data_IF_099195978054
#
_entry.id   IF_099195978054
#
_cell.length_a   1.000
_cell.length_b   1.000
_cell.length_c   1.000
_cell.angle_alpha   90.00
_cell.angle_beta   90.00
_cell.angle_gamma   90.00
#
_symmetry.space_group_name_H-M   'P 1'
#
loop_
_entity.id
_entity.type
_entity.pdbx_description
1 polymer ?
#
# COMPACT_ATOMS: atom_id res chain seq x y z
N UNK A 1 -19.58 12.46 11.02
CA UNK A 1 -19.27 12.33 9.89
C UNK A 1 -18.24 13.33 10.02
N UNK A 2 -16.86 13.09 9.64
CA UNK A 2 -15.47 14.07 9.61
C UNK A 2 -16.16 15.39 8.69
N UNK A 3 -15.61 16.57 9.23
CA UNK A 3 -15.52 17.60 8.03
C UNK A 3 -15.08 17.39 7.07
N UNK A 4 -16.03 17.65 6.02
CA UNK A 4 -15.26 17.77 4.08
C UNK A 4 -13.84 18.46 4.25
N UNK A 5 -12.55 18.38 3.81
CA UNK A 5 -11.30 19.15 4.10
C UNK A 5 -11.23 20.07 2.85
N UNK A 6 -11.39 21.18 2.99
CA UNK A 6 -11.36 22.46 2.28
C UNK A 6 -10.24 23.10 1.98
N UNK A 7 -8.87 23.07 2.76
CA UNK A 7 -7.53 23.28 3.23
C UNK A 7 -7.12 22.16 4.36
N UNK A 8 -5.87 22.73 4.51
CA UNK A 8 -4.91 22.48 5.68
C UNK A 8 -5.33 23.29 6.62
N UNK A 9 -5.52 22.37 8.01
CA UNK A 9 -5.66 22.42 9.26
C UNK A 9 -4.71 22.17 9.95
N UNK A 10 -3.63 22.32 9.97
CA UNK A 10 -2.41 22.30 10.68
C UNK A 10 -1.48 23.52 10.97
N UNK A 11 -1.00 23.90 11.70
CA UNK A 11 -0.29 25.04 11.60
C UNK A 11 1.51 24.58 12.06
N UNK A 12 1.80 23.25 12.81
CA UNK A 12 2.94 22.52 13.14
C UNK A 12 2.48 21.00 13.04
N UNK A 13 4.12 20.55 12.75
CA UNK A 13 4.50 19.50 12.91
C UNK A 13 4.00 18.68 11.52
N UNK A 14 3.68 17.21 11.52
CA UNK A 14 3.73 17.13 9.98
C UNK A 14 1.65 17.00 10.19
N UNK A 15 1.11 17.16 8.87
CA UNK A 15 -0.06 17.12 8.27
C UNK A 15 -0.55 16.41 6.77
N UNK A 16 -1.21 15.02 7.19
CA UNK A 16 -1.18 13.72 6.04
C UNK A 16 -2.61 14.43 5.82
N UNK A 17 -2.13 14.45 4.28
CA UNK A 17 -3.78 14.30 3.83
C UNK A 17 -3.69 13.19 2.81
N UNK A 18 -4.59 12.52 2.97
CA UNK A 18 -4.89 10.50 3.07
C UNK A 18 -6.17 10.08 2.68
N UNK A 19 -5.91 8.74 2.73
CA UNK A 19 -7.31 7.88 2.07
C UNK A 19 -7.09 6.18 2.43
N UNK A 20 -8.05 5.71 2.99
CA UNK A 20 -7.94 4.09 3.23
C UNK A 20 -7.48 3.56 2.08
N UNK A 21 -6.59 3.77 1.24
CA UNK A 21 -5.75 3.19 0.18
C UNK A 21 -4.65 2.57 0.70
N UNK A 22 -4.16 1.22 -0.34
CA UNK A 22 -2.51 1.00 -0.75
C UNK A 22 -1.72 2.07 -0.06
N UNK A 23 -2.07 2.98 -1.17
CA UNK A 23 -0.89 4.19 -0.69
C UNK A 23 -0.85 5.10 0.09
N UNK A 24 -1.93 5.46 0.44
CA UNK A 24 -2.02 6.16 2.08
C UNK A 24 -1.83 5.44 3.31
N UNK A 25 -1.80 3.90 3.58
CA UNK A 25 -1.14 3.25 4.69
C UNK A 25 0.48 3.49 4.68
N UNK A 26 0.91 3.37 3.49
CA UNK A 26 2.24 3.82 3.34
C UNK A 26 2.54 4.63 4.49
N UNK A 27 1.75 5.84 4.29
CA UNK A 27 1.91 7.03 4.81
C UNK A 27 1.64 7.16 6.01
N UNK A 28 0.52 6.54 6.94
CA UNK A 28 -0.11 6.53 8.21
C UNK A 28 0.72 5.58 8.70
N UNK A 29 1.11 4.15 8.19
CA UNK A 29 1.56 3.78 8.97
C UNK A 29 3.07 4.21 9.56
N UNK A 30 3.81 4.72 8.52
CA UNK A 30 5.29 4.94 9.02
C UNK A 30 5.22 6.41 10.18
N UNK A 31 3.90 6.99 9.74
CA UNK A 31 4.24 8.01 11.05
C UNK A 31 3.70 7.46 11.87
N UNK A 32 2.53 6.78 12.43
CA UNK A 32 2.74 5.82 13.59
C UNK A 32 4.21 5.10 13.89
N UNK A 33 4.94 4.64 13.48
CA UNK A 33 6.01 3.77 13.58
C UNK A 33 6.72 5.14 14.17
N UNK A 34 6.90 6.38 13.80
CA UNK A 34 7.64 7.48 14.19
C UNK A 34 7.29 8.12 15.24
N UNK A 35 5.82 8.25 15.29
CA UNK A 35 4.95 8.81 16.88
C UNK A 35 5.34 7.85 17.92
N UNK A 36 5.37 6.17 17.80
CA UNK A 36 5.76 5.66 18.59
C UNK A 36 7.36 5.20 18.97
N UNK A 37 7.91 5.65 18.16
CA UNK A 37 9.46 5.45 18.18
C UNK A 37 10.06 6.80 19.23
N UNK A 38 9.30 7.83 18.47
CA UNK A 38 10.15 9.05 18.44
C UNK A 38 9.13 10.36 19.53
N UNK A 39 7.56 9.82 19.41
CA UNK A 39 7.08 10.52 20.31
C UNK A 39 6.41 11.87 19.60
N UNK A 40 6.48 11.64 18.27
CA UNK A 40 6.28 12.96 16.85
C UNK A 40 4.84 12.48 16.87
N UNK A 41 4.08 13.83 17.22
CA UNK A 41 2.84 14.24 16.90
C UNK A 41 2.90 14.61 15.46
N UNK A 42 1.68 13.90 14.53
CA UNK A 42 0.72 14.53 13.43
C UNK A 42 -0.63 14.85 13.29
N UNK A 43 -1.15 15.05 12.62
CA UNK A 43 -2.60 16.21 12.15
C UNK A 43 -3.09 14.91 10.52
N UNK A 44 -3.74 14.12 10.30
CA UNK A 44 -4.62 13.70 9.27
C UNK A 44 -5.41 14.16 8.93
N UNK A 45 -5.99 14.11 7.52
CA UNK A 45 -7.26 14.50 6.92
C UNK A 45 -7.77 13.50 5.81
N UNK A 46 -9.21 13.18 6.02
CA UNK A 46 -9.95 12.44 5.11
C UNK A 46 -9.88 12.73 3.95
N UNK A 47 -9.33 12.33 3.03
CA UNK A 47 -9.62 13.17 1.59
C UNK A 47 -10.18 12.08 0.83
N UNK A 48 -11.71 11.99 1.07
CA UNK A 48 -12.26 11.46 0.10
C UNK A 48 -12.25 11.10 -1.42
N UNK A 49 -11.40 10.62 -2.38
CA UNK A 49 -11.30 10.22 -3.27
C UNK A 49 -12.53 10.32 -4.49
N UNK A 50 -13.20 9.39 -3.23
CA UNK A 50 -14.90 9.62 -4.76
C UNK A 50 -15.32 10.49 -4.67
N UNK A 51 -15.28 11.71 -3.81
CA UNK A 51 -15.80 13.13 -4.25
C UNK A 51 -14.91 14.10 -4.91
N UNK A 52 -13.55 13.54 -5.54
CA UNK A 52 -12.90 13.99 -6.39
C UNK A 52 -12.07 15.47 -5.18
N UNK A 53 -12.13 15.36 -4.10
CA UNK A 53 -11.64 16.44 -3.51
C UNK A 53 -10.02 16.59 -3.79
N UNK A 54 -8.79 15.08 -4.40
CA UNK A 54 -8.05 15.50 -4.52
C UNK A 54 -7.45 16.32 -5.80
N UNK A 55 -8.72 17.04 -5.97
CA UNK A 55 -8.89 17.44 -7.65
C UNK A 55 -8.95 18.98 -7.47
N UNK A 56 -9.27 19.45 -6.17
CA UNK A 56 -9.21 20.53 -6.12
C UNK A 56 -8.08 21.35 -5.94
N UNK A 57 -8.42 22.93 -6.65
CA UNK A 57 -7.14 23.77 -6.46
C UNK A 57 -6.42 23.82 -5.49
N UNK A 58 -6.55 23.69 -4.06
CA UNK A 58 -5.98 23.77 -3.46
C UNK A 58 -5.29 22.78 -2.77
N UNK A 59 -5.99 21.74 -2.93
CA UNK A 59 -4.61 19.77 -2.99
C UNK A 59 -3.75 19.60 -3.68
N UNK A 60 -4.50 20.32 -5.38
CA UNK A 60 -3.04 20.46 -6.22
C UNK A 60 -2.14 21.24 -6.28
N UNK A 61 -2.29 22.32 -5.07
CA UNK A 61 -1.20 23.34 -4.98
C UNK A 61 -0.33 22.58 -4.34
N UNK A 62 -0.54 21.61 -3.09
CA UNK A 62 0.74 20.68 -2.58
C UNK A 62 0.88 19.46 -3.46
N UNK A 63 0.22 18.82 -4.14
CA UNK A 63 0.51 17.63 -4.75
C UNK A 63 -0.35 17.77 -6.08
N UNK A 64 0.62 18.20 -7.42
CA UNK A 64 0.05 18.85 -8.83
C UNK A 64 -0.71 17.58 -9.32
N UNK A 65 -0.44 16.30 -9.10
CA UNK A 65 -0.78 15.06 -9.90
C UNK A 65 -2.14 14.90 -9.06
N UNK A 66 -2.54 15.38 -7.99
CA UNK A 66 -3.62 15.64 -8.01
C UNK A 66 -4.39 13.82 -7.38
N UNK A 67 -3.59 13.26 -6.48
CA UNK A 67 -3.16 11.63 -5.74
C UNK A 67 -2.98 11.91 -4.59
N UNK A 68 -3.58 11.19 -3.61
CA UNK A 68 -2.75 11.18 -1.86
C UNK A 68 -2.26 9.89 -2.52
N UNK A 69 -0.96 9.71 -1.05
CA UNK A 69 -0.96 10.53 -0.13
C UNK A 69 -0.07 12.00 -0.32
N UNK A 70 -0.60 12.93 0.36
CA UNK A 70 0.40 13.94 0.28
C UNK A 70 0.14 14.11 2.26
N UNK A 71 1.99 15.20 2.11
CA UNK A 71 2.16 14.88 3.34
C UNK A 71 2.27 16.90 3.60
N UNK A 72 2.11 17.52 4.29
CA UNK A 72 2.84 18.81 4.74
C UNK A 72 3.51 19.04 5.84
N UNK A 73 4.82 19.48 5.81
CA UNK A 73 5.45 19.94 6.94
C UNK A 73 5.42 21.12 7.51
N UNK A 74 4.93 21.39 8.44
CA UNK A 74 4.43 22.72 9.08
C UNK A 74 5.98 23.12 9.43
N UNK A 75 6.59 22.52 10.10
CA UNK A 75 8.06 23.27 10.91
C UNK A 75 9.33 22.76 9.64
N UNK A 76 8.75 22.60 8.60
CA UNK A 76 9.89 23.33 7.79
C UNK A 76 8.90 24.10 7.08
N UNK A 77 8.10 25.40 7.15
CA UNK A 77 7.52 26.46 6.55
C UNK A 77 6.48 25.59 6.04
N UNK A 78 5.82 24.59 5.98
CA UNK A 78 5.05 24.51 5.10
C UNK A 78 5.11 23.41 3.68
N UNK A 79 6.33 23.14 4.00
CA UNK A 79 7.03 21.91 2.52
C UNK A 79 5.72 20.93 2.33
N UNK A 80 5.10 21.00 1.21
CA UNK A 80 4.47 19.55 0.49
C UNK A 80 5.32 18.56 0.35
N UNK A 81 5.12 17.13 0.48
CA UNK A 81 5.63 15.47 -0.13
C UNK A 81 4.45 15.03 -0.62
N UNK A 82 4.80 15.04 -1.87
CA UNK A 82 3.85 13.92 -2.82
C UNK A 82 4.11 12.43 -3.48
N UNK A 83 4.03 11.56 -3.55
CA UNK A 83 4.52 10.48 -3.99
C UNK A 83 4.76 9.29 -2.37
N UNK A 84 4.39 8.17 -2.59
CA UNK A 84 4.44 7.72 -0.89
C UNK A 84 5.53 7.08 -0.71
N UNK A 85 6.64 7.16 -2.00
CA UNK A 85 8.29 6.36 -1.54
C UNK A 85 8.64 8.04 -1.14
N UNK A 86 8.94 8.88 -1.52
CA UNK A 86 9.31 10.26 -1.24
C UNK A 86 8.66 10.84 0.15
N UNK A 87 7.48 10.50 0.17
CA UNK A 87 7.07 10.33 1.96
C UNK A 87 7.72 9.34 2.83
N UNK A 88 7.88 8.08 2.22
CA UNK A 88 8.90 7.19 2.79
C UNK A 88 9.77 7.57 3.63
N UNK A 89 10.81 7.86 2.14
CA UNK A 89 12.43 8.66 2.33
C UNK A 89 12.39 9.63 3.15
N UNK A 90 11.38 11.14 2.69
CA UNK A 90 11.64 11.92 3.53
C UNK A 90 11.32 12.16 5.03
N UNK A 91 10.32 11.63 5.95
CA UNK A 91 10.06 11.21 6.96
C UNK A 91 11.71 10.64 7.73
N UNK A 92 11.53 9.28 7.12
CA UNK A 92 12.87 8.73 7.76
C UNK A 92 14.19 9.60 7.89
N UNK A 93 14.22 10.33 6.70
CA UNK A 93 15.49 10.91 6.77
C UNK A 93 15.52 12.35 8.06
N UNK A 94 13.99 12.84 7.72
CA UNK A 94 14.14 13.74 8.81
C UNK A 94 13.68 13.31 10.50
N UNK A 95 12.89 12.32 10.66
CA UNK A 95 12.51 12.05 11.80
C UNK A 95 12.81 10.91 12.68
N UNK A 96 13.40 9.83 11.80
CA UNK A 96 14.08 8.49 11.82
C UNK A 96 15.56 8.71 12.76
N UNK A 97 15.79 9.25 13.67
CA UNK A 97 16.97 9.88 14.33
C UNK A 97 17.94 8.65 14.46
N UNK A 98 17.67 7.38 14.75
CA UNK A 98 18.23 6.17 15.30
C UNK A 98 17.98 5.59 13.91
N UNK A 99 18.15 5.84 13.00
CA UNK A 99 17.45 4.91 11.79
C UNK A 99 16.53 3.60 12.23
N UNK A 100 16.04 3.48 13.10
CA UNK A 100 15.14 2.61 13.67
C UNK A 100 14.32 1.68 12.16
N UNK A 101 13.65 2.75 11.16
CA UNK A 101 13.10 2.14 9.87
C UNK A 101 14.03 2.44 8.52
N UNK A 102 14.70 3.26 8.28
CA UNK A 102 16.10 3.41 7.65
C UNK A 102 17.73 2.86 8.19
N UNK A 103 18.32 3.16 7.19
CA UNK A 103 19.85 2.54 6.72
C UNK A 103 20.92 3.27 6.81
N UNK A 104 22.17 2.87 7.46
CA UNK A 104 23.52 3.95 7.30
C UNK A 104 23.97 3.24 6.47
N UNK A 105 24.28 2.15 5.96
CA UNK A 105 25.07 1.41 5.26
C UNK A 105 24.75 1.34 4.00
N UNK A 106 25.61 2.04 3.12
CA UNK A 106 25.40 2.78 1.86
C UNK A 106 25.08 1.82 1.07
N UNK A 107 24.95 0.35 0.95
CA UNK A 107 24.93 -0.75 0.36
C UNK A 107 23.32 -0.96 0.25
N UNK A 108 23.18 -1.53 1.53
CA UNK A 108 21.91 -1.25 2.30
C UNK A 108 20.76 -0.03 2.16
N UNK A 109 20.95 1.04 2.18
CA UNK A 109 20.21 2.25 1.70
C UNK A 109 19.88 1.64 -0.01
N UNK A 110 20.72 1.76 -0.99
CA UNK A 110 20.53 0.81 -2.68
C UNK A 110 19.77 -0.06 -2.62
N UNK A 111 20.29 -1.03 -1.48
CA UNK A 111 19.30 -2.30 -1.80
C UNK A 111 17.64 -2.10 -1.28
N UNK A 112 17.15 -1.29 -0.42
CA UNK A 112 15.87 -0.20 0.61
C UNK A 112 15.83 0.32 -0.80
N UNK A 113 16.12 1.13 -2.14
CA UNK A 113 15.84 2.29 -2.89
C UNK A 113 15.51 1.48 -3.93
N UNK A 114 16.30 0.54 -4.20
CA UNK A 114 15.78 -0.87 -5.41
C UNK A 114 14.46 -1.43 -5.19
N UNK A 115 14.41 -2.07 -4.10
CA UNK A 115 12.90 -2.53 -3.39
C UNK A 115 11.66 -1.64 -3.28
N UNK A 116 12.14 -0.48 -3.04
CA UNK A 116 10.83 0.97 -3.10
C UNK A 116 10.85 1.40 -4.39
N UNK A 117 12.25 0.98 -5.52
CA UNK A 117 11.46 1.40 -6.85
C UNK A 117 10.95 0.21 -7.96
N UNK A 118 11.34 -1.31 -7.68
CA UNK A 118 10.31 -2.03 -7.81
C UNK A 118 9.15 -1.93 -7.54
N UNK A 119 8.49 -1.78 -6.26
CA UNK A 119 7.23 -1.93 -5.84
C UNK A 119 6.72 -0.32 -6.14
N UNK A 120 6.97 0.54 -6.76
CA UNK A 120 6.06 1.85 -7.24
C UNK A 120 6.47 1.92 -8.58
N UNK A 121 7.58 0.94 -9.49
CA UNK A 121 7.10 0.39 -10.42
C UNK A 121 6.73 -0.84 -11.46
N UNK A 122 6.35 -1.82 -10.26
CA UNK A 122 5.65 -3.37 -10.39
C UNK A 122 5.17 -3.25 -9.80
N UNK A 123 4.98 -3.86 -8.50
CA UNK A 123 3.78 -4.67 -7.63
C UNK A 123 2.78 -3.45 -7.97
N UNK A 124 2.84 -2.20 -7.05
CA UNK A 124 1.53 -0.81 -7.11
C UNK A 124 0.88 -1.07 -8.10
N UNK A 125 1.31 -0.21 -9.42
CA UNK A 125 0.84 -0.50 -10.65
C UNK A 125 -0.01 -1.77 -11.07
N UNK A 126 0.75 -2.72 -11.13
CA UNK A 126 0.58 -3.84 -11.59
C UNK A 126 -0.75 -4.06 -11.04
N UNK A 127 -0.91 -4.84 -9.93
CA UNK A 127 -2.30 -4.69 -9.10
C UNK A 127 -3.20 -3.90 -8.59
N UNK A 128 -3.20 -2.51 -9.56
CA UNK A 128 -3.87 -1.40 -9.45
C UNK A 128 -4.91 -1.90 -10.80
N UNK A 129 -4.00 -2.43 -11.74
CA UNK A 129 -4.56 -2.81 -13.03
C UNK A 129 -5.58 -3.83 -12.58
N UNK A 130 -4.70 -5.11 -11.93
CA UNK A 130 -5.46 -6.52 -11.56
C UNK A 130 -7.25 -5.95 -11.08
N UNK A 131 -7.00 -4.63 -9.61
CA UNK A 131 -8.03 -4.69 -9.27
C UNK A 131 -9.18 -3.91 -9.69
N UNK A 132 -8.80 -2.87 -11.36
CA UNK A 132 -9.53 -2.46 -12.22
C UNK A 132 -10.11 -3.32 -12.85
N UNK A 133 -9.57 -4.37 -13.27
CA UNK A 133 -10.08 -4.98 -14.73
C UNK A 133 -10.88 -6.60 -14.10
N UNK A 134 -10.65 -6.55 -12.93
CA UNK A 134 -11.02 -7.64 -12.24
C UNK A 134 -12.95 -6.90 -11.60
N UNK A 135 -12.63 -5.24 -10.63
CA UNK A 135 -13.84 -5.25 -9.90
C UNK A 135 -14.40 -3.97 -10.45
N UNK A 136 -13.81 -2.70 -11.37
CA UNK A 136 -13.80 -1.70 -11.38
C UNK A 136 -14.36 -1.45 -12.81
N UNK A 137 -13.75 -1.96 -14.36
CA UNK A 137 -14.09 -2.29 -15.64
C UNK A 137 -15.87 -2.39 -15.41
N UNK A 138 -16.71 -1.83 -16.19
CA UNK A 138 -17.62 -1.78 -16.99
C UNK A 138 -18.06 -3.28 -17.42
N UNK A 139 -16.69 -3.32 -18.38
CA UNK A 139 -16.92 -4.61 -19.16
C UNK A 139 -16.37 -5.58 -18.69
N UNK A 140 -16.55 -6.77 -18.95
CA UNK A 140 -15.06 -7.63 -18.79
C UNK A 140 -14.27 -8.05 -19.89
N UNK A 141 -12.97 -7.78 -19.44
CA UNK A 141 -12.18 -7.71 -20.45
C UNK A 141 -10.81 -9.16 -20.01
N UNK A 142 -11.09 -9.82 -20.71
CA UNK A 142 -10.47 -11.51 -19.98
C UNK A 142 -8.95 -10.99 -20.34
N UNK A 143 -8.28 -10.47 -21.58
CA UNK A 143 -7.13 -10.19 -21.88
C UNK A 143 -6.50 -9.25 -20.64
N UNK A 144 -7.24 -8.33 -20.28
CA UNK A 144 -7.11 -7.24 -19.53
C UNK A 144 -6.78 -7.97 -17.61
N UNK A 145 -8.04 -9.15 -17.22
CA UNK A 145 -8.38 -9.68 -15.82
C UNK A 145 -6.92 -10.83 -16.20
N UNK A 146 -6.57 -11.33 -17.10
CA UNK A 146 -5.55 -12.66 -16.89
C UNK A 146 -3.86 -11.75 -16.53
N UNK A 147 -3.76 -10.66 -17.81
CA UNK A 147 -2.75 -9.95 -17.60
C UNK A 147 -2.42 -9.62 -16.47
N UNK A 148 -2.84 -8.60 -15.93
CA UNK A 148 -2.88 -8.39 -14.62
C UNK A 148 -2.41 -8.66 -13.19
N UNK A 149 -3.78 -9.68 -13.46
CA UNK A 149 -3.86 -11.12 -11.72
C UNK A 149 -2.25 -11.69 -12.29
N UNK A 150 -2.10 -11.99 -13.06
CA UNK A 150 -1.09 -12.94 -13.52
C UNK A 150 0.61 -12.38 -13.65
N UNK A 151 0.36 -11.53 -13.85
CA UNK A 151 1.73 -10.03 -13.78
C UNK A 151 1.53 -9.84 -12.15
N UNK A 152 0.44 -9.53 -11.70
CA UNK A 152 0.35 -9.78 -9.67
C UNK A 152 0.97 -11.17 -9.38
N UNK A 153 0.73 -12.07 -9.89
CA UNK A 153 0.94 -12.82 -9.24
C UNK A 153 2.64 -13.24 -8.81
N UNK A 154 2.88 -12.75 -10.19
CA UNK A 154 4.20 -13.15 -10.95
C UNK A 154 5.08 -12.13 -9.96
N UNK A 155 5.03 -11.02 -9.73
CA UNK A 155 5.19 -10.30 -8.58
C UNK A 155 5.39 -10.54 -7.15
N UNK A 156 4.52 -10.86 -6.95
CA UNK A 156 4.64 -11.75 -5.54
C UNK A 156 5.14 -13.06 -5.41
N UNK A 157 5.23 -13.71 -6.43
CA UNK A 157 6.16 -14.88 -6.13
C UNK A 157 8.08 -14.18 -6.00
N UNK A 158 8.50 -13.26 -7.01
CA UNK A 158 9.46 -12.30 -6.79
C UNK A 158 10.19 -12.14 -4.95
N UNK A 159 8.76 -11.41 -4.69
CA UNK A 159 8.51 -11.22 -3.69
C UNK A 159 9.23 -12.42 -2.61
N UNK A 160 8.26 -13.47 -2.92
CA UNK A 160 7.92 -14.80 -2.30
C UNK A 160 9.68 -15.63 -2.05
N UNK A 161 10.55 -15.40 -3.25
CA UNK A 161 11.33 -15.98 -3.30
C UNK A 161 12.87 -15.21 -2.48
N UNK A 162 12.75 -14.18 -3.08
CA UNK A 162 13.61 -13.06 -2.05
C UNK A 162 13.12 -12.97 -0.55
N UNK A 163 12.28 -13.03 -0.32
CA UNK A 163 12.43 -13.32 1.49
C UNK A 163 12.45 -14.93 2.15
N UNK A 164 12.86 -15.81 1.54
CA UNK A 164 13.49 -16.83 1.58
C UNK A 164 14.77 -17.11 2.67
N UNK A 165 13.93 -17.58 3.44
CA UNK A 165 15.29 -17.73 4.79
C UNK A 165 15.40 -15.98 5.55
N UNK A 166 14.37 -15.07 5.11
CA UNK A 166 14.36 -13.93 5.98
C UNK A 166 13.09 -13.06 6.73
N UNK A 167 13.59 -12.57 7.36
CA UNK A 167 12.22 -11.73 7.90
C UNK A 167 11.84 -10.44 7.34
N UNK A 168 12.73 -9.83 6.81
CA UNK A 168 12.55 -8.60 5.93
C UNK A 168 13.74 -8.74 4.89
N UNK A 169 12.98 -7.59 4.05
CA UNK A 169 13.90 -7.86 2.83
C UNK A 169 15.67 -6.85 2.55
N UNK A 170 15.72 -6.30 3.29
CA UNK A 170 16.79 -5.85 3.27
C UNK A 170 17.69 -5.58 4.74
N UNK A 171 19.27 -6.48 5.22
CA UNK A 171 19.80 -6.20 6.40
C UNK A 171 18.89 -7.22 7.24
N UNK A 172 17.58 -8.28 7.21
CA UNK A 172 16.66 -8.74 8.16
C UNK A 172 16.33 -7.43 8.96
N UNK A 173 15.66 -6.51 8.23
CA UNK A 173 15.56 -5.45 9.51
C UNK A 173 14.33 -4.62 8.95
N UNK A 174 13.10 -4.54 9.58
CA UNK A 174 12.13 -3.66 9.16
C UNK A 174 12.36 -2.52 9.01
N UNK A 175 11.78 -1.97 7.83
CA UNK A 175 12.25 -0.94 7.06
C UNK A 175 11.16 0.00 6.39
N UNK A 176 11.35 1.24 5.75
CA UNK A 176 10.63 1.56 4.37
C UNK A 176 10.28 0.56 3.41
N UNK A 177 11.34 -0.16 2.65
CA UNK A 177 11.30 -1.04 2.21
C UNK A 177 10.67 -1.86 2.13
N UNK A 178 9.97 -2.59 3.57
CA UNK A 178 9.08 -3.53 3.96
C UNK A 178 7.41 -2.79 3.82
N UNK A 179 7.92 -1.31 4.30
CA UNK A 179 6.31 -0.48 4.31
C UNK A 179 5.66 -0.26 2.89
N UNK A 180 7.12 -0.33 2.20
CA UNK A 180 6.25 0.16 0.64
C UNK A 180 5.45 -0.88 -0.09
N UNK A 181 6.16 -1.63 0.06
CA UNK A 181 5.13 -3.04 -0.37
C UNK A 181 4.40 -4.04 0.01
N UNK A 182 4.24 -3.41 1.43
CA UNK A 182 3.26 -4.11 2.79
C UNK A 182 1.79 -3.97 2.77
N UNK A 183 1.93 -2.75 2.29
CA UNK A 183 0.06 -2.09 2.04
C UNK A 183 -0.35 -2.46 1.25
N UNK A 184 0.59 -2.84 0.06
CA UNK A 184 0.20 -3.29 -1.07
C UNK A 184 -0.49 -5.17 -0.95
N UNK A 185 0.40 -6.07 -0.70
CA UNK A 185 0.12 -7.05 0.05
C UNK A 185 -0.67 -6.99 0.66
N UNK A 186 -0.75 -6.86 1.53
CA UNK A 186 -1.82 -6.42 2.77
C UNK A 186 -3.58 -6.68 2.14
N UNK A 187 -3.92 -6.21 0.87
CA UNK A 187 -4.53 -6.22 0.08
C UNK A 187 -5.16 -7.33 -1.36
N UNK A 188 -3.92 -8.17 -0.87
CA UNK A 188 -3.54 -8.92 -2.22
C UNK A 188 -4.72 -9.57 -2.78
N UNK A 189 -5.55 -10.44 -1.61
CA UNK A 189 -7.05 -11.15 -2.37
C UNK A 189 -7.68 -10.15 -2.83
N UNK A 190 -8.10 -9.28 -2.81
CA UNK A 190 -8.69 -8.02 -3.85
C UNK A 190 -8.17 -7.91 -5.41
N UNK A 191 -7.00 -8.49 -5.34
CA UNK A 191 -6.76 -8.65 -6.92
C UNK A 191 -6.74 -9.88 -7.99
N UNK A 192 -6.96 -10.82 -6.94
CA UNK A 192 -7.68 -12.35 -7.37
C UNK A 192 -6.71 -13.26 -7.30
N UNK A 193 -5.35 -12.52 -6.06
CA UNK A 193 -4.61 -13.03 -6.45
C UNK A 193 -4.35 -13.84 -4.66
N UNK A 194 -4.37 -15.19 -4.11
CA UNK A 194 -4.35 -15.57 -2.81
C UNK A 194 -2.72 -15.48 -2.09
N UNK A 195 -2.93 -14.97 -1.07
CA UNK A 195 -2.17 -14.95 -0.29
C UNK A 195 -0.68 -16.43 0.23
N UNK A 196 -1.86 -17.22 0.59
CA UNK A 196 -1.90 -18.48 1.03
C UNK A 196 -0.80 -19.44 0.32
N UNK A 197 -0.73 -19.03 -1.59
CA UNK A 197 0.25 -19.63 -2.43
C UNK A 197 1.63 -18.95 -2.06
N UNK A 198 1.68 -17.95 -1.35
CA UNK A 198 3.07 -17.41 -0.79
C UNK A 198 3.62 -17.31 0.59
N UNK A 199 4.06 -18.69 1.13
CA UNK A 199 4.06 -18.99 2.27
C UNK A 199 5.19 -18.08 2.96
N UNK A 200 6.44 -17.66 2.10
CA UNK A 200 7.40 -16.41 2.90
C UNK A 200 7.02 -15.22 2.94
N UNK A 201 5.94 -14.56 1.92
CA UNK A 201 5.32 -13.31 1.97
C UNK A 201 4.28 -13.33 2.97
N UNK A 202 3.20 -14.32 2.75
CA UNK A 202 2.40 -14.29 3.89
C UNK A 202 3.10 -14.36 5.67
N UNK A 203 4.03 -15.21 5.48
CA UNK A 203 5.08 -14.78 7.35
C UNK A 203 5.75 -13.82 7.34
N UNK A 204 5.94 -13.28 6.18
CA UNK A 204 6.26 -11.38 6.58
C UNK A 204 4.80 -10.12 6.56
N UNK A 205 3.78 -10.59 6.18
CA UNK A 205 2.86 -10.01 5.92
C UNK A 205 2.68 -10.17 7.27
N UNK A 206 2.33 -11.57 7.93
CA UNK A 206 1.67 -11.57 9.28
C UNK A 206 2.83 -10.78 10.11
N UNK A 207 4.03 -10.56 10.11
CA UNK A 207 4.98 -9.89 11.02
C UNK A 207 4.59 -8.48 11.33
N UNK A 208 4.47 -8.40 9.77
CA UNK A 208 4.14 -6.70 10.03
C UNK A 208 2.83 -6.10 10.34
N UNK A 209 2.00 -7.24 10.17
CA UNK A 209 0.41 -7.05 10.49
C UNK A 209 0.39 -6.90 12.33
N UNK A 210 1.13 -7.41 12.53
CA UNK A 210 1.14 -7.94 14.10
C UNK A 210 2.12 -6.24 14.70
N UNK A 211 2.80 -5.57 14.16
CA UNK A 211 2.96 -4.54 15.05
C UNK A 211 1.97 -3.39 15.34
N UNK A 212 1.72 -3.02 16.30
CA UNK A 212 1.24 -1.85 16.96
C UNK A 212 1.21 -0.60 15.57
N UNK A 213 2.10 0.07 15.97
CA UNK A 213 1.84 0.85 15.18
C UNK A 213 1.36 1.37 13.67
N UNK A 214 1.63 -0.47 12.95
CA UNK A 214 1.15 -1.13 11.48
C UNK A 214 -0.34 -0.92 11.80
N UNK A 215 -1.15 -1.83 12.99
CA UNK A 215 -3.08 -1.78 12.95
C UNK A 215 -3.15 0.12 13.26
N UNK A 216 -2.19 0.32 14.21
CA UNK A 216 -2.93 1.81 14.22
C UNK A 216 -2.99 2.46 12.28
N UNK A 217 -2.28 2.46 11.77
CA UNK A 217 -1.60 3.09 10.60
C UNK A 217 -2.72 2.88 9.63
N UNK A 218 -3.02 1.61 9.59
CA UNK A 218 -4.32 1.00 8.64
C UNK A 218 -5.66 1.14 9.04
N UNK A 219 -6.07 1.82 10.42
CA UNK A 219 -7.34 1.99 10.84
C UNK A 219 -7.49 3.54 10.40
N UNK A 220 -6.16 4.62 9.75
CA UNK A 220 -5.93 6.07 9.41
C UNK A 220 -6.77 5.84 7.70
N UNK A 221 -7.59 6.85 7.63
CA UNK A 221 -8.84 7.54 8.22
C UNK A 221 -9.78 6.45 8.47
N UNK A 222 -9.68 5.45 8.45
CA UNK A 222 -10.75 4.37 8.27
C UNK A 222 -10.17 2.76 8.14
N UNK A 223 -10.24 1.66 8.87
CA UNK A 223 -9.46 0.21 8.13
C UNK A 223 -10.46 -0.07 6.92
N UNK A 224 -9.52 -0.18 6.29
CA UNK A 224 -9.74 -0.75 4.87
C UNK A 224 -11.05 -1.91 5.12
N UNK A 225 -11.78 -2.45 4.15
CA UNK A 225 -12.26 -3.36 3.52
C UNK A 225 -11.74 -4.54 3.19
N UNK A 226 -10.87 -4.10 2.53
CA UNK A 226 -10.16 -4.82 1.55
C UNK A 226 -9.06 -5.86 2.25
N UNK A 227 -8.34 -5.23 3.28
CA UNK A 227 -7.37 -6.52 3.89
C UNK A 227 -7.48 -7.80 3.96
N UNK A 228 -6.55 -8.23 3.89
CA UNK A 228 -6.60 -9.79 3.45
C UNK A 228 -7.54 -10.71 4.70
N UNK A 229 -7.07 -10.19 6.08
CA UNK A 229 -8.04 -10.57 6.74
C UNK A 229 -9.42 -10.40 7.41
N UNK A 230 -9.53 -9.42 6.96
CA UNK A 230 -10.97 -8.50 6.76
C UNK A 230 -11.80 -8.96 5.46
N UNK A 231 -11.21 -9.34 4.76
CA UNK A 231 -11.73 -9.92 3.75
C UNK A 231 -12.34 -11.07 3.43
N UNK A 232 -11.01 -12.42 4.20
CA UNK A 232 -11.23 -13.28 4.53
C UNK A 232 -12.26 -13.71 5.34
N UNK A 233 -12.56 -12.92 6.26
CA UNK A 233 -13.45 -13.15 7.30
C UNK A 233 -14.69 -12.83 6.51
N UNK A 234 -15.49 -11.75 5.47
CA UNK A 234 -15.96 -11.22 4.90
C UNK A 234 -16.56 -12.55 4.28
N UNK A 235 -15.75 -13.08 3.30
CA UNK A 235 -15.88 -14.51 2.59
C UNK A 235 -16.76 -15.39 3.70
N UNK A 236 -16.20 -15.40 4.74
CA UNK A 236 -17.49 -16.58 5.68
C UNK A 236 -18.78 -15.71 6.36
N UNK A 237 -18.89 -14.26 6.46
CA UNK A 237 -19.97 -14.05 7.26
C UNK A 237 -20.73 -13.34 6.35
N UNK A 238 -21.14 -12.98 5.14
CA UNK A 238 -21.73 -12.35 3.96
C UNK A 238 -21.72 -13.27 2.29
N UNK A 239 -22.46 -13.95 2.53
CA UNK A 239 -22.96 -14.82 1.29
C UNK A 239 -22.34 -14.39 -0.32
N UNK A 240 -23.84 -13.56 -0.22
CA UNK A 240 -23.75 -12.66 -1.30
C UNK A 240 -22.29 -11.77 -2.09
N UNK A 241 -21.29 -11.44 -1.51
CA UNK A 241 -20.08 -11.34 -1.45
C UNK A 241 -19.52 -12.64 -1.89
N UNK A 242 -19.77 -13.49 -1.08
CA UNK A 242 -18.90 -14.87 -1.65
C UNK A 242 -19.16 -15.37 -3.00
N UNK A 243 -20.63 -15.33 -3.06
CA UNK A 243 -20.75 -15.75 -4.08
C UNK A 243 -20.32 -14.64 -5.77
N UNK A 244 -20.50 -13.21 -5.89
CA UNK A 244 -19.66 -12.62 -6.35
C UNK A 244 -18.09 -12.87 -6.21
N UNK A 245 -17.66 -13.22 -5.42
CA UNK A 245 -16.01 -13.08 -5.30
C UNK A 245 -16.08 -14.50 -5.95
N UNK A 246 -16.60 -15.82 -5.80
CA UNK A 246 -16.84 -17.00 -6.89
C UNK A 246 -16.87 -16.83 -8.31
N UNK A 247 -17.69 -15.56 -8.77
CA UNK A 247 -17.61 -15.45 -10.00
C UNK A 247 -16.62 -14.74 -10.85
N UNK A 248 -16.04 -13.78 -9.88
CA UNK A 248 -14.69 -13.08 -10.42
C UNK A 248 -13.61 -14.25 -10.10
N UNK A 249 -13.40 -15.09 -9.33
CA UNK A 249 -12.55 -16.15 -9.34
C UNK A 249 -12.23 -17.23 -10.33
N UNK A 250 -13.75 -17.35 -11.31
CA UNK A 250 -14.16 -18.57 -12.28
C UNK A 250 -13.58 -17.34 -13.51
N UNK A 251 -14.10 -16.21 -13.60
CA UNK A 251 -14.14 -15.50 -14.58
C UNK A 251 -12.07 -15.13 -15.02
N UNK A 252 -11.18 -15.21 -13.93
CA UNK A 252 -10.00 -14.79 -14.31
C UNK A 252 -9.73 -16.04 -14.55
N UNK A 253 -9.87 -17.19 -14.24
CA UNK A 253 -9.31 -18.58 -14.41
C UNK A 253 -9.74 -18.83 -15.84
N UNK A 254 -10.91 -18.13 -16.49
CA UNK A 254 -11.66 -18.64 -17.16
C UNK A 254 -10.33 -17.85 -18.46
N UNK A 255 -9.99 -16.79 -18.21
CA UNK A 255 -9.53 -15.75 -18.53
C UNK A 255 -8.09 -16.08 -18.87
N UNK A 256 -6.92 -16.72 -17.81
CA UNK A 256 -5.82 -17.44 -17.81
C UNK A 256 -5.63 -19.06 -18.91
N UNK A 257 -7.46 -19.44 -18.92
CA UNK A 257 -6.88 -20.46 -19.32
C UNK A 257 -7.03 -20.42 -21.38
N UNK A 258 -7.88 -19.24 -21.70
CA UNK A 258 -7.87 -18.68 -22.58
C UNK A 258 -6.66 -18.05 -23.14
N UNK A 259 -6.15 -17.10 -22.65
CA UNK A 259 -5.21 -16.75 -23.14
C UNK A 259 -3.57 -17.90 -22.63
N UNK A 260 -3.82 -18.99 -22.08
CA UNK A 260 -2.92 -19.82 -22.17
C UNK A 260 -1.83 -19.56 -20.73
N UNK A 261 -2.17 -18.67 -19.86
CA UNK A 261 -1.20 -18.42 -18.96
C UNK A 261 -0.57 -19.76 -17.74
N UNK A 262 0.39 -19.45 -18.01
CA UNK A 262 1.37 -20.52 -17.13
C UNK A 262 1.64 -19.41 -15.47
N UNK A 263 1.89 -19.54 -14.31
CA UNK A 263 2.46 -18.86 -13.40
C UNK A 263 4.11 -19.61 -14.08
N UNK A 264 4.81 -18.84 -14.12
CA UNK A 264 6.56 -19.07 -13.58
C UNK A 264 6.49 -17.60 -13.08
N UNK A 265 7.57 -17.73 -11.85
CA UNK A 265 7.95 -16.69 -11.26
C UNK A 265 9.51 -16.99 -11.02
N UNK A 266 11.08 -15.90 -11.33
CA UNK A 266 12.16 -16.37 -11.27
C UNK A 266 12.49 -16.78 -9.96
#
# INVERSE_FOLDING_TARGET
MAERPTGLKANKGIELLTFGTPNGQKASIILEELKEAYGMDYTWQSINIGQNIQKEPWFTKLGPNGRIPVIVDHDKGGFPVMEGLAILTYLTRTYDTDHKFSFTDTLDISRAEQWMAWQHGGLGPMQGQANHFNRFSKEKIPYGMQRYTGETERLVGVLNTALEGKDYLVGNKYSIADIASYSWVNILRFSGVEIDDFPNVKAWADRISARPAVQKGLSIPSKSSFGNDAYAQRLKDDKEFAEQEAAVKQQIKEAKEQYGYKYASP
#
